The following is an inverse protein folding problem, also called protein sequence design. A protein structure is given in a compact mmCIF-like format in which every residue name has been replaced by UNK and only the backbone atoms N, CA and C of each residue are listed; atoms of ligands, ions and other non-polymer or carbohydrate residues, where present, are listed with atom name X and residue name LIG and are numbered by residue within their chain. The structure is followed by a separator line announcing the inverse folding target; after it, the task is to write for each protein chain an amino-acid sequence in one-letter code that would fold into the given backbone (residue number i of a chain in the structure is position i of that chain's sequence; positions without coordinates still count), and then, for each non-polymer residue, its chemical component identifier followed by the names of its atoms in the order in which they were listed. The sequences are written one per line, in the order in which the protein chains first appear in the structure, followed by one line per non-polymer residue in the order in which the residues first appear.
data_IF_253805156432
#
_entry.id   IF_253805156432
#
_cell.length_a   1.000
_cell.length_b   1.000
_cell.length_c   1.000
_cell.angle_alpha   90.00
_cell.angle_beta   90.00
_cell.angle_gamma   90.00
#
_symmetry.space_group_name_H-M   'P 1'
#
loop_
_entity.id
_entity.type
_entity.pdbx_description
1 polymer ?
#
# COMPACT_ATOMS: atom_id res chain seq x y z
N UNK A 1 4.56 21.06 40.95
CA UNK A 1 5.37 20.67 40.16
C UNK A 1 5.63 19.20 39.68
N UNK A 2 5.08 18.77 38.45
CA UNK A 2 5.05 17.71 37.79
C UNK A 2 6.56 16.94 38.26
N UNK A 3 6.29 15.26 38.72
CA UNK A 3 7.09 14.65 38.54
C UNK A 3 8.22 14.56 37.33
N UNK A 4 9.46 14.56 37.61
CA UNK A 4 10.52 14.46 36.46
C UNK A 4 9.81 13.61 35.43
N UNK A 5 9.27 12.28 36.00
CA UNK A 5 8.96 10.63 35.23
C UNK A 5 7.78 11.48 34.72
N UNK A 6 6.72 11.86 35.04
CA UNK A 6 5.53 12.50 34.44
C UNK A 6 5.47 13.51 33.10
N UNK A 7 7.18 14.37 33.82
CA UNK A 7 7.52 15.26 32.45
C UNK A 7 7.64 14.11 31.14
N UNK A 8 8.33 13.56 31.25
CA UNK A 8 9.16 12.60 30.04
C UNK A 8 7.79 11.91 29.89
N UNK A 9 7.19 11.48 30.22
CA UNK A 9 6.01 10.53 29.69
C UNK A 9 4.63 11.51 28.98
N UNK A 10 4.77 12.90 29.50
CA UNK A 10 4.08 13.93 28.39
C UNK A 10 4.82 14.28 27.58
N UNK A 11 5.93 14.15 27.56
CA UNK A 11 7.25 14.75 26.18
C UNK A 11 7.22 13.45 25.03
N UNK A 12 7.04 12.18 25.68
CA UNK A 12 6.42 11.00 24.58
C UNK A 12 5.27 10.99 23.66
N UNK A 13 4.01 11.38 24.79
CA UNK A 13 2.88 11.50 24.32
C UNK A 13 2.41 13.09 23.18
N UNK A 14 3.39 14.08 23.68
CA UNK A 14 3.44 14.99 22.99
C UNK A 14 3.97 14.90 21.30
N UNK A 15 5.35 13.98 21.36
CA UNK A 15 6.27 13.61 20.31
C UNK A 15 4.92 12.72 19.66
N UNK A 16 4.58 11.59 20.51
CA UNK A 16 3.59 10.89 19.28
C UNK A 16 2.61 11.29 18.64
N UNK A 17 2.02 12.45 18.98
CA UNK A 17 0.76 13.16 18.87
C UNK A 17 1.22 14.19 17.46
N UNK A 18 2.60 14.76 17.62
CA UNK A 18 3.25 15.36 16.45
C UNK A 18 3.73 14.48 15.50
N UNK A 19 4.13 13.19 15.32
CA UNK A 19 4.54 12.64 14.08
C UNK A 19 3.18 11.85 14.01
N UNK A 20 2.30 12.02 14.57
CA UNK A 20 0.84 11.09 14.04
C UNK A 20 0.43 12.28 12.86
N UNK A 21 -0.02 13.49 13.61
CA UNK A 21 -0.15 14.72 12.48
C UNK A 21 0.99 14.13 11.35
N UNK A 22 2.25 14.56 11.45
CA UNK A 22 2.88 14.49 10.46
C UNK A 22 2.21 13.52 9.34
N UNK A 23 2.18 12.54 9.94
CA UNK A 23 2.07 11.04 9.05
C UNK A 23 0.81 11.23 7.67
N UNK A 24 0.40 11.70 8.07
CA UNK A 24 -0.92 11.43 7.01
C UNK A 24 -0.65 12.09 5.80
N UNK A 25 0.25 13.54 6.14
CA UNK A 25 0.66 14.42 5.06
C UNK A 25 2.60 14.08 4.65
N UNK A 26 3.47 13.46 5.06
CA UNK A 26 4.34 13.35 5.22
C UNK A 26 4.43 11.58 3.98
N UNK A 27 6.42 11.94 3.54
CA UNK A 27 6.60 10.91 2.44
C UNK A 27 6.86 9.40 2.79
N UNK A 28 7.06 9.13 4.19
CA UNK A 28 7.00 7.77 4.70
C UNK A 28 5.85 7.13 4.80
N UNK A 29 6.31 5.82 4.19
CA UNK A 29 5.25 5.21 4.26
C UNK A 29 4.54 4.42 5.30
N UNK A 30 3.42 4.00 5.59
CA UNK A 30 3.11 2.95 6.30
C UNK A 30 3.69 1.63 6.52
N UNK A 31 3.87 1.43 7.60
CA UNK A 31 3.96 -0.33 8.15
C UNK A 31 3.45 -1.35 7.60
N UNK A 32 2.13 -0.75 7.45
CA UNK A 32 1.12 -1.78 7.07
C UNK A 32 0.66 -1.27 5.98
N UNK A 33 0.46 -2.16 4.94
CA UNK A 33 -0.23 -1.70 3.70
C UNK A 33 -1.99 -0.94 3.52
N UNK A 34 -2.91 -1.31 4.31
CA UNK A 34 -3.92 -0.80 4.79
C UNK A 34 -4.08 0.21 5.70
N UNK A 35 -2.41 0.73 6.21
CA UNK A 35 -2.63 2.58 6.75
C UNK A 35 -2.36 3.51 5.82
N UNK A 36 -1.79 3.35 4.31
CA UNK A 36 -1.60 4.18 3.03
C UNK A 36 -3.33 4.91 3.53
N UNK A 37 -4.50 3.87 3.86
CA UNK A 37 -5.72 5.11 4.00
C UNK A 37 -5.64 6.17 5.24
N UNK A 38 -4.62 6.31 5.89
CA UNK A 38 -4.73 7.00 7.17
C UNK A 38 -4.34 8.24 5.77
N UNK A 39 -3.31 8.44 4.73
CA UNK A 39 -2.65 9.21 3.81
C UNK A 39 -3.47 9.68 2.86
N UNK A 40 -4.26 10.89 4.18
CA UNK A 40 -4.93 11.10 2.49
C UNK A 40 -4.51 12.04 1.60
N UNK A 41 -3.62 12.84 1.47
CA UNK A 41 -3.15 13.59 0.29
C UNK A 41 -2.41 12.89 -0.78
N UNK A 42 -2.57 11.38 -0.47
CA UNK A 42 -1.77 10.51 -1.46
C UNK A 42 -3.17 9.79 -2.37
N UNK A 43 -4.17 10.10 -1.59
CA UNK A 43 -5.52 9.65 -2.16
C UNK A 43 -5.83 10.77 -3.09
N UNK A 44 -6.17 10.11 -4.23
CA UNK A 44 -6.65 11.32 -5.63
C UNK A 44 -8.10 10.32 -6.37
N UNK A 45 -8.70 11.06 -7.20
CA UNK A 45 -9.98 10.09 -8.10
C UNK A 45 -9.33 9.81 -8.94
N UNK A 46 -7.80 9.98 -9.65
CA UNK A 46 -7.22 9.40 -10.36
C UNK A 46 -6.38 8.26 -10.33
N UNK A 47 -6.14 8.14 -8.97
CA UNK A 47 -5.52 6.68 -8.19
C UNK A 47 -6.46 6.14 -7.63
N UNK A 48 -7.96 6.58 -7.29
CA UNK A 48 -8.87 5.48 -7.21
C UNK A 48 -9.93 4.78 -8.41
N UNK A 49 -10.05 3.65 -7.97
CA UNK A 49 -11.19 2.78 -9.09
C UNK A 49 -12.03 2.19 -7.97
N UNK A 50 -13.26 1.96 -8.44
CA UNK A 50 -14.42 1.09 -7.98
C UNK A 50 -14.21 -0.52 -8.90
N UNK A 51 -14.11 -0.18 -10.32
CA UNK A 51 -13.84 -1.21 -11.20
C UNK A 51 -12.59 -2.00 -11.02
N UNK A 52 -13.07 -3.55 -11.17
CA UNK A 52 -11.58 -4.48 -10.85
C UNK A 52 -11.23 -5.01 -11.92
N UNK A 53 -11.84 -4.60 -13.25
CA UNK A 53 -11.06 -5.08 -14.38
C UNK A 53 -10.21 -3.54 -14.66
N UNK A 54 -10.27 -2.10 -14.62
CA UNK A 54 -9.38 -0.89 -14.59
C UNK A 54 -8.47 -1.23 -13.87
N UNK A 55 -8.67 -1.77 -12.24
CA UNK A 55 -7.63 -2.04 -11.02
C UNK A 55 -6.53 -2.77 -11.74
N UNK A 56 -7.44 -3.86 -12.27
CA UNK A 56 -6.62 -5.20 -13.26
C UNK A 56 -5.74 -4.57 -14.27
N UNK A 57 -6.54 -4.37 -14.91
CA UNK A 57 -5.65 -3.65 -16.23
C UNK A 57 -3.99 -2.56 -16.12
N UNK A 58 -4.39 -1.97 -14.77
CA UNK A 58 -3.53 -0.84 -14.38
C UNK A 58 -2.15 -2.09 -13.79
N UNK A 59 -2.50 -2.56 -12.58
CA UNK A 59 -1.77 -3.83 -12.54
C UNK A 59 -0.53 -4.88 -13.64
N UNK A 60 -1.50 -5.27 -14.72
CA UNK A 60 -0.90 -5.69 -16.12
C UNK A 60 -0.02 -4.24 -16.55
N UNK A 61 -0.46 -3.36 -16.81
CA UNK A 61 0.38 -2.11 -16.91
C UNK A 61 1.56 -1.83 -16.40
N UNK A 62 1.19 -1.89 -15.61
CA UNK A 62 2.83 -2.00 -14.56
C UNK A 62 3.73 -2.63 -14.77
N UNK A 63 3.45 -3.79 -14.69
CA UNK A 63 3.89 -5.08 -14.64
C UNK A 63 4.56 -5.59 -16.30
N UNK A 64 3.99 -5.16 -17.11
CA UNK A 64 4.82 -5.27 -18.11
C UNK A 64 5.48 -3.82 -18.44
N UNK A 65 5.66 -2.44 -17.99
CA UNK A 65 6.65 -2.08 -18.16
C UNK A 65 7.58 -2.65 -17.13
N UNK A 66 7.43 -2.69 -16.15
CA UNK A 66 8.64 -3.17 -15.06
C UNK A 66 8.71 -4.82 -15.22
N UNK A 67 9.36 -5.11 -16.35
CA UNK A 67 9.30 -6.84 -16.28
C UNK A 67 10.13 -7.60 -15.20
N UNK A 68 9.64 -8.41 -14.29
CA UNK A 68 10.61 -9.16 -13.16
C UNK A 68 11.91 -9.51 -13.82
N UNK A 69 12.99 -9.50 -12.79
CA UNK A 69 14.28 -10.30 -13.05
C UNK A 69 13.78 -11.77 -13.51
N UNK A 70 15.12 -11.95 -14.38
CA UNK A 70 14.64 -13.42 -14.68
C UNK A 70 16.21 -13.92 -14.42
N UNK A 71 16.23 -15.43 -14.12
CA UNK A 71 17.20 -15.83 -13.54
C UNK A 71 18.20 -16.78 -14.79
N UNK A 72 19.33 -16.54 -14.48
CA UNK A 72 20.31 -16.73 -15.39
C UNK A 72 20.23 -18.60 -15.86
N UNK A 73 19.96 -19.41 -15.37
CA UNK A 73 19.06 -20.89 -15.16
C UNK A 73 17.83 -20.69 -16.06
N UNK A 74 17.21 -19.34 -16.64
CA UNK A 74 15.88 -19.91 -17.19
C UNK A 74 15.10 -20.09 -16.68
N UNK A 75 15.04 -20.22 -15.26
CA UNK A 75 13.81 -20.30 -14.23
C UNK A 75 13.27 -18.87 -13.69
N UNK A 76 11.84 -19.20 -13.55
CA UNK A 76 11.38 -17.98 -12.79
C UNK A 76 11.79 -17.47 -11.10
N UNK A 77 12.29 -16.38 -11.32
CA UNK A 77 12.37 -16.07 -9.96
C UNK A 77 11.15 -15.54 -8.84
N UNK A 78 10.51 -15.30 -9.59
CA UNK A 78 8.84 -14.51 -9.57
C UNK A 78 7.55 -15.49 -9.84
N UNK A 79 6.33 -15.31 -9.13
CA UNK A 79 5.36 -15.68 -9.86
C UNK A 79 4.89 -15.41 -11.28
N UNK A 80 3.71 -15.57 -12.37
CA UNK A 80 3.92 -15.11 -13.66
C UNK A 80 2.69 -14.36 -13.19
N UNK A 81 2.19 -13.37 -14.26
CA UNK A 81 1.46 -12.25 -14.21
C UNK A 81 0.06 -12.97 -14.16
N UNK A 82 0.11 -14.02 -14.78
CA UNK A 82 -1.08 -15.06 -14.98
C UNK A 82 -1.83 -15.06 -13.31
N UNK A 83 -0.42 -15.57 -12.29
CA UNK A 83 -1.10 -16.00 -11.03
C UNK A 83 -1.37 -15.00 -10.30
N UNK A 84 -0.48 -14.10 -10.63
CA UNK A 84 -0.49 -12.50 -9.84
C UNK A 84 -2.25 -12.18 -9.90
N UNK A 85 -2.63 -12.12 -11.13
CA UNK A 85 -4.15 -11.70 -11.92
C UNK A 85 -4.91 -12.66 -11.20
N UNK A 86 -4.84 -13.51 -11.25
CA UNK A 86 -5.70 -14.76 -10.22
C UNK A 86 -5.93 -14.61 -8.92
N UNK A 87 -4.77 -14.09 -8.24
CA UNK A 87 -4.53 -13.82 -7.00
C UNK A 87 -5.30 -12.58 -6.43
N UNK A 88 -5.12 -11.55 -7.60
CA UNK A 88 -5.84 -10.49 -7.37
C UNK A 88 -7.35 -10.09 -7.79
N UNK A 89 -7.39 -11.18 -8.91
CA UNK A 89 -8.66 -11.25 -8.79
C UNK A 89 -10.14 -12.02 -7.78
N UNK A 90 -9.18 -12.84 -7.13
CA UNK A 90 -10.15 -13.54 -6.04
C UNK A 90 -9.91 -12.65 -4.58
N UNK A 91 -9.19 -11.81 -4.14
CA UNK A 91 -8.89 -11.24 -3.55
C UNK A 91 -9.22 -9.75 -3.25
N UNK A 92 -9.07 -9.10 -4.24
CA UNK A 92 -9.65 -7.52 -4.22
C UNK A 92 -11.33 -7.46 -3.91
N UNK A 93 -11.77 -7.70 -4.39
CA UNK A 93 -13.50 -7.83 -4.06
C UNK A 93 -13.85 -8.06 -2.42
N UNK A 94 -13.00 -8.98 -1.81
CA UNK A 94 -12.99 -9.34 -0.46
C UNK A 94 -12.32 -8.31 0.35
N UNK A 95 -11.73 -6.98 0.06
CA UNK A 95 -11.14 -6.39 0.61
C UNK A 95 -10.07 -6.49 1.01
N UNK A 96 -9.13 -7.58 0.67
CA UNK A 96 -7.86 -7.65 0.42
C UNK A 96 -7.06 -7.32 -0.37
N UNK A 97 -5.92 -6.36 0.40
CA UNK A 97 -4.80 -5.30 -0.28
C UNK A 97 -4.36 -6.59 -1.03
N UNK A 98 -3.63 -5.62 -2.04
CA UNK A 98 -2.35 -6.30 -3.17
C UNK A 98 -1.38 -5.77 -3.74
N UNK A 99 -0.22 -6.48 -2.88
CA UNK A 99 1.51 -5.80 -3.19
C UNK A 99 2.27 -6.75 -4.19
N UNK A 100 2.70 -6.24 -5.10
CA UNK A 100 4.00 -6.91 -6.00
C UNK A 100 4.77 -6.31 -5.89
N UNK A 101 5.98 -6.84 -5.26
CA UNK A 101 7.57 -6.54 -5.02
C UNK A 101 8.30 -7.85 -5.70
N UNK A 102 9.42 -7.44 -6.55
CA UNK A 102 9.91 -7.64 -6.90
C UNK A 102 11.51 -7.09 -7.47
N UNK A 103 12.66 -7.73 -8.05
CA UNK A 103 13.51 -7.05 -8.46
C UNK A 103 13.46 -6.95 -9.74
N UNK A 104 13.68 -6.13 -10.92
CA UNK A 104 13.84 -5.35 -12.10
C UNK A 104 15.41 -6.20 -12.64
N UNK A 105 15.71 -6.46 -13.94
CA UNK A 105 16.92 -6.99 -14.38
C UNK A 105 17.60 -5.88 -14.17
N UNK A 106 17.65 -4.58 -13.95
CA UNK A 106 18.40 -3.53 -13.49
C UNK A 106 18.99 -3.59 -12.34
N UNK A 107 18.14 -4.71 -11.42
CA UNK A 107 18.82 -4.58 -10.05
C UNK A 107 18.08 -3.74 -9.01
N UNK A 108 16.79 -3.12 -9.73
CA UNK A 108 16.24 -1.96 -9.11
C UNK A 108 15.20 -2.98 -8.24
N UNK A 109 14.00 -2.18 -6.70
CA UNK A 109 13.63 -3.28 -6.15
C UNK A 109 12.21 -2.30 -7.06
N UNK A 110 10.92 -3.06 -7.79
CA UNK A 110 9.72 -2.33 -7.50
C UNK A 110 9.00 -2.61 -6.74
N UNK A 111 7.64 -1.66 -6.62
CA UNK A 111 6.77 -2.27 -5.66
C UNK A 111 5.08 -1.64 -5.87
N UNK A 112 4.84 -2.23 -6.45
CA UNK A 112 3.34 -1.87 -6.86
C UNK A 112 1.96 -2.40 -5.44
N UNK A 113 1.36 -1.27 -5.20
CA UNK A 113 0.21 -1.67 -4.11
C UNK A 113 -1.17 -1.37 -4.84
N UNK A 114 -2.38 -2.47 -4.67
CA UNK A 114 -3.64 -1.92 -4.76
C UNK A 114 -4.30 -1.65 -3.05
N UNK A 115 -4.42 -0.94 -2.53
CA UNK A 115 -5.42 -0.48 -1.37
C UNK A 115 -6.75 -0.67 -1.44
N UNK A 116 -7.42 -1.68 -0.44
CA UNK A 116 -8.62 -1.53 -0.87
C UNK A 116 -9.33 -0.85 0.39
N UNK A 117 -10.64 -0.22 0.31
CA UNK A 117 -11.48 0.20 0.90
C UNK A 117 -12.90 -0.14 0.54
N UNK A 118 -13.85 -0.34 1.03
CA UNK A 118 -13.49 -0.93 2.91
C UNK A 118 -12.51 -1.94 3.14
N UNK A 119 -11.52 -1.95 3.69
CA UNK A 119 -10.11 -2.81 4.09
C UNK A 119 -10.61 -3.82 5.03
N UNK A 120 -10.61 -5.45 4.26
CA UNK A 120 -11.16 -6.32 5.47
C UNK A 120 -10.48 -6.32 6.72
N UNK A 121 -9.05 -5.78 6.77
CA UNK A 121 -7.47 -6.26 8.43
C UNK A 121 -7.92 -4.90 8.57
N UNK A 122 -8.60 -3.54 8.31
CA UNK A 122 -8.57 -2.51 8.99
C UNK A 122 -9.96 -1.64 8.96
N UNK A 123 -11.06 -2.68 9.17
CA UNK A 123 -12.34 -2.20 9.22
C UNK A 123 -12.37 -1.17 10.20
N UNK A 124 -11.74 -0.37 10.78
CA UNK A 124 -11.99 0.52 11.73
C UNK A 124 -11.33 1.96 10.75
N UNK A 125 -10.77 1.57 9.47
CA UNK A 125 -10.59 3.04 9.09
C UNK A 125 -11.28 3.34 8.00
N UNK A 126 -11.83 4.03 8.07
CA UNK A 126 -12.61 5.24 6.94
C UNK A 126 -12.41 4.82 5.47
N UNK A 127 -12.86 4.80 4.18
CA UNK A 127 -12.19 5.76 2.65
C UNK A 127 -12.38 6.85 2.70
N UNK A 128 -10.96 6.98 2.32
CA UNK A 128 -10.20 8.80 2.52
C UNK A 128 -11.48 9.69 1.39
N UNK A 129 -11.69 8.88 0.14
CA UNK A 129 -12.78 9.04 -0.78
C UNK A 129 -13.53 7.97 -1.18
N UNK A 130 -14.76 8.05 -0.60
CA UNK A 130 -16.08 6.80 -0.74
C UNK A 130 -16.79 6.97 -2.15
N UNK A 131 -17.15 6.08 -2.78
CA UNK A 131 -17.83 6.39 -4.05
C UNK A 131 -19.11 7.40 -3.83
N UNK A 132 -19.23 8.54 -4.86
CA UNK A 132 -20.43 9.26 -4.70
C UNK A 132 -21.78 8.38 -5.09
#
# INVERSE_FOLDING_TARGET
MLNPEDKKQQAVLDRYREAAAEFATGNMPPTMTGYWLLKQSHVSAGRTSTDLGITLAWLTKQYEANPPFERTDGLRAYSTLDTKLEYATDVLPRGVDVSWVYYTPSKSLISFSIVCCPNRFHPEISCPLPPS
#
